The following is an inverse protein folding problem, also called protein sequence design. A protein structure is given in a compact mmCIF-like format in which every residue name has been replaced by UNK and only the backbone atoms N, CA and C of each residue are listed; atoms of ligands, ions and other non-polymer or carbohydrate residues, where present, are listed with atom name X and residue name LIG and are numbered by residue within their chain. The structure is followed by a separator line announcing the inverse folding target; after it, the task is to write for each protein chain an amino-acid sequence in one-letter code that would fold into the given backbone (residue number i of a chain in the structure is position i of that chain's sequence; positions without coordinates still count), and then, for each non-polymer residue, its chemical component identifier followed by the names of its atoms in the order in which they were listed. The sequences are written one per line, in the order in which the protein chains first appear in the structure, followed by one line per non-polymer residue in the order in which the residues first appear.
data_IF_406159873469
#
_entry.id   IF_406159873469
#
_cell.length_a   1.000
_cell.length_b   1.000
_cell.length_c   1.000
_cell.angle_alpha   90.00
_cell.angle_beta   90.00
_cell.angle_gamma   90.00
#
_symmetry.space_group_name_H-M   'P 1'
#
loop_
_entity.id
_entity.type
_entity.pdbx_description
1 polymer ?
#
# COMPACT_ATOMS: atom_id res chain seq x y z
N UNK A 1 -14.88 -18.58 -2.42
CA UNK A 1 -13.80 -18.13 -3.11
C UNK A 1 -12.45 -18.48 -2.62
N UNK A 2 -11.46 -18.85 -3.41
CA UNK A 2 -9.94 -18.97 -2.96
C UNK A 2 -9.25 -17.95 -3.51
N UNK A 3 -8.20 -16.91 -2.54
CA UNK A 3 -7.59 -16.10 -2.72
C UNK A 3 -6.34 -16.79 -2.66
N UNK A 4 -4.94 -15.64 -3.40
CA UNK A 4 -3.98 -16.05 -2.94
C UNK A 4 -3.17 -14.54 -2.87
N UNK A 5 -2.44 -14.28 -2.04
CA UNK A 5 -1.58 -13.21 -1.55
C UNK A 5 -0.04 -14.05 -1.79
N UNK A 6 0.27 -12.98 -2.69
CA UNK A 6 1.56 -12.56 -3.29
C UNK A 6 1.93 -11.47 -1.69
N UNK A 7 3.33 -12.39 -1.70
CA UNK A 7 3.93 -11.39 0.08
C UNK A 7 3.16 -11.27 0.89
N UNK A 8 3.27 -12.66 1.50
CA UNK A 8 1.99 -12.64 2.57
C UNK A 8 2.52 -12.39 3.93
N UNK A 9 3.62 -12.52 3.86
CA UNK A 9 4.04 -12.09 5.60
C UNK A 9 4.32 -10.42 4.98
N UNK A 10 3.74 -9.98 4.34
CA UNK A 10 4.10 -7.94 4.33
C UNK A 10 2.93 -7.81 5.69
N UNK A 11 3.30 -6.96 6.45
CA UNK A 11 2.22 -6.20 7.12
C UNK A 11 0.68 -6.13 6.76
N UNK A 12 0.60 -5.04 5.70
CA UNK A 12 -1.17 -5.35 5.23
C UNK A 12 -1.56 -6.59 4.60
N UNK A 13 -0.58 -7.73 4.51
CA UNK A 13 -1.27 -8.88 3.78
C UNK A 13 -1.61 -9.56 5.23
N UNK A 14 -0.97 -9.80 6.32
CA UNK A 14 -1.33 -10.25 7.44
C UNK A 14 -2.92 -9.77 7.60
N UNK A 15 -2.80 -8.31 7.82
CA UNK A 15 -4.03 -7.48 8.27
C UNK A 15 -5.30 -8.16 7.31
N UNK A 16 -5.08 -8.44 6.33
CA UNK A 16 -5.64 -8.52 5.14
C UNK A 16 -6.40 -9.95 5.76
N UNK A 17 -5.53 -10.93 5.42
CA UNK A 17 -5.58 -12.48 6.31
C UNK A 17 -6.74 -12.62 7.17
N UNK A 18 -6.27 -12.06 8.36
CA UNK A 18 -6.99 -11.56 9.35
C UNK A 18 -8.57 -11.33 9.33
N UNK A 19 -8.52 -10.03 8.56
CA UNK A 19 -9.66 -9.41 7.76
C UNK A 19 -10.50 -10.48 6.95
N UNK A 20 -10.12 -11.28 6.03
CA UNK A 20 -10.82 -12.58 5.01
C UNK A 20 -11.23 -13.45 5.58
N UNK A 21 -10.80 -13.79 6.88
CA UNK A 21 -11.10 -14.81 7.64
C UNK A 21 -12.26 -14.71 8.73
N UNK A 22 -12.92 -13.32 8.58
CA UNK A 22 -13.90 -12.90 9.62
C UNK A 22 -14.59 -12.46 9.18
N UNK A 23 -14.49 -11.35 7.61
CA UNK A 23 -15.54 -11.26 6.83
C UNK A 23 -16.18 -11.78 5.34
N UNK A 24 -15.40 -12.65 5.03
CA UNK A 24 -15.35 -13.48 3.89
C UNK A 24 -16.01 -14.75 4.32
N UNK A 25 -17.18 -15.54 3.99
CA UNK A 25 -18.15 -16.91 4.26
C UNK A 25 -17.19 -17.46 3.19
N UNK A 26 -16.40 -18.87 3.71
CA UNK A 26 -15.67 -19.72 2.73
C UNK A 26 -14.91 -18.85 1.66
N UNK A 27 -13.22 -18.41 2.25
CA UNK A 27 -12.64 -17.92 2.14
C UNK A 27 -11.35 -19.07 1.91
N UNK A 28 -11.45 -19.52 1.15
CA UNK A 28 -9.71 -19.66 1.52
C UNK A 28 -8.58 -19.28 1.00
N UNK A 29 -7.27 -19.05 1.34
CA UNK A 29 -6.24 -18.50 1.44
C UNK A 29 -5.50 -18.84 1.17
N UNK A 30 -4.44 -18.89 -0.07
CA UNK A 30 -3.07 -19.45 -0.60
C UNK A 30 -2.06 -18.20 -0.32
N UNK A 31 -1.06 -18.77 0.52
CA UNK A 31 -0.14 -17.83 1.05
C UNK A 31 0.93 -17.83 -0.04
N UNK A 32 1.20 -16.79 -0.90
CA UNK A 32 2.31 -16.92 -1.85
C UNK A 32 3.88 -16.53 -0.82
N UNK A 33 4.80 -16.59 -0.80
CA UNK A 33 5.98 -15.57 -0.29
C UNK A 33 6.82 -16.31 -0.53
N UNK A 34 8.69 -15.91 -0.46
CA UNK A 34 9.54 -16.72 -0.06
C UNK A 34 9.49 -17.16 1.15
N UNK A 35 9.27 -16.64 2.36
CA UNK A 35 9.10 -17.11 3.58
C UNK A 35 8.69 -18.88 3.94
N UNK A 36 9.44 -19.56 4.84
CA UNK A 36 8.93 -20.90 4.84
C UNK A 36 7.91 -21.11 5.72
N UNK A 37 6.75 -20.20 6.53
CA UNK A 37 5.45 -20.31 6.48
C UNK A 37 4.75 -19.78 5.36
N UNK A 38 5.03 -20.10 4.17
CA UNK A 38 4.21 -19.68 2.97
C UNK A 38 3.75 -21.19 2.82
N UNK A 39 2.80 -21.02 1.73
CA UNK A 39 2.04 -22.34 1.32
C UNK A 39 2.76 -22.97 -0.21
N UNK A 40 3.07 -21.93 -1.04
CA UNK A 40 3.98 -21.45 -2.13
C UNK A 40 5.15 -20.89 -2.08
N UNK A 41 6.38 -21.49 -2.36
CA UNK A 41 7.28 -20.21 -2.60
C UNK A 41 7.12 -19.73 -3.33
N UNK A 42 7.42 -18.56 -3.78
CA UNK A 42 7.72 -17.54 -5.36
C UNK A 42 9.11 -16.76 -5.09
N UNK A 43 9.76 -17.28 -5.89
CA UNK A 43 10.99 -15.91 -6.47
C UNK A 43 11.49 -15.35 -7.34
N UNK A 44 11.19 -13.50 -6.85
CA UNK A 44 10.48 -13.08 -8.47
C UNK A 44 11.28 -12.66 -8.81
N UNK A 45 13.01 -12.93 -8.70
CA UNK A 45 13.96 -13.29 -9.51
C UNK A 45 14.31 -14.52 -10.64
N UNK A 46 13.77 -15.35 -10.16
CA UNK A 46 13.46 -16.61 -10.91
C UNK A 46 11.74 -17.21 -10.83
N UNK A 47 10.98 -16.28 -11.35
CA UNK A 47 9.13 -16.47 -11.61
C UNK A 47 9.45 -17.35 -12.42
N UNK A 48 10.16 -18.09 -13.35
CA UNK A 48 9.34 -19.11 -14.53
C UNK A 48 9.66 -20.57 -13.09
N UNK A 49 10.33 -20.76 -12.63
CA UNK A 49 10.27 -21.96 -11.71
C UNK A 49 8.90 -22.19 -10.67
N UNK A 50 8.18 -21.25 -10.50
CA UNK A 50 7.21 -21.03 -9.63
C UNK A 50 6.26 -22.27 -10.78
N UNK A 51 5.66 -23.06 -9.84
CA UNK A 51 4.45 -23.59 -9.85
C UNK A 51 3.45 -23.27 -10.46
N UNK A 52 3.00 -22.50 -11.40
CA UNK A 52 1.77 -21.94 -11.66
C UNK A 52 0.69 -23.00 -12.15
N UNK A 53 0.73 -23.83 -12.04
CA UNK A 53 -0.79 -25.31 -12.23
C UNK A 53 -1.12 -24.67 -10.41
N UNK A 54 -0.50 -24.29 -9.51
CA UNK A 54 -0.95 -24.15 -8.24
C UNK A 54 -2.23 -22.99 -8.05
N UNK A 55 -1.91 -22.56 -9.14
CA UNK A 55 -3.18 -21.44 -9.53
C UNK A 55 -4.40 -21.55 -10.04
N UNK A 56 -4.47 -22.82 -10.38
CA UNK A 56 -5.64 -23.14 -10.65
C UNK A 56 -6.75 -23.84 -9.95
N UNK A 57 -7.58 -22.58 -10.13
CA UNK A 57 -9.59 -23.15 -9.23
C UNK A 57 -8.72 -21.16 -8.38
N UNK A 58 -7.60 -20.23 -8.32
CA UNK A 58 -7.84 -19.66 -7.49
C UNK A 58 -9.13 -18.24 -8.18
N UNK A 59 -9.26 -17.80 -7.50
CA UNK A 59 -10.65 -16.41 -7.98
C UNK A 59 -10.09 -15.60 -8.27
N UNK A 60 -8.59 -14.79 -6.72
CA UNK A 60 -8.01 -14.30 -7.28
C UNK A 60 -6.46 -13.86 -6.51
N UNK A 61 -5.79 -13.07 -6.75
CA UNK A 61 -4.66 -12.53 -6.38
C UNK A 61 -4.47 -11.65 -5.89
N UNK A 62 -3.90 -11.20 -4.83
CA UNK A 62 -3.48 -10.06 -3.89
C UNK A 62 -2.29 -9.63 -4.18
N UNK A 63 -1.98 -9.09 -4.73
CA UNK A 63 -0.29 -8.92 -5.24
C UNK A 63 0.23 -7.45 -4.42
N UNK A 64 1.23 -8.12 -3.26
CA UNK A 64 1.19 -7.05 -2.05
C UNK A 64 2.69 -7.00 -2.52
N UNK A 65 3.33 -8.20 -2.63
CA UNK A 65 5.20 -8.51 -3.10
C UNK A 65 5.74 -6.66 -3.51
N UNK A 66 6.55 -6.29 -2.95
CA UNK A 66 7.26 -5.15 -3.57
C UNK A 66 8.47 -4.97 -3.08
N UNK A 67 9.99 -4.64 -3.56
CA UNK A 67 11.18 -3.80 -2.44
C UNK A 67 10.23 -2.05 -2.69
N UNK A 68 9.74 -2.00 -1.60
CA UNK A 68 9.00 -0.95 -1.31
C UNK A 68 9.58 0.33 -0.62
N UNK A 69 10.95 0.23 -0.62
CA UNK A 69 12.42 1.30 0.04
C UNK A 69 12.37 2.53 -0.53
N UNK A 70 12.30 3.93 -0.90
CA UNK A 70 12.58 4.37 -2.27
C UNK A 70 14.02 4.96 -2.02
N UNK A 71 14.88 4.79 -1.21
CA UNK A 71 16.56 4.98 -1.69
C UNK A 71 16.76 3.68 -1.91
N UNK A 72 16.46 2.76 -1.59
CA UNK A 72 16.56 1.09 -1.86
C UNK A 72 16.07 1.16 -3.37
N UNK A 73 15.64 1.69 -4.01
CA UNK A 73 15.36 1.32 -5.67
C UNK A 73 15.79 2.42 -6.01
N UNK A 74 16.19 3.58 -5.59
CA UNK A 74 16.84 4.38 -6.08
C UNK A 74 18.80 4.26 -6.35
N UNK A 75 19.38 3.71 -4.93
CA UNK A 75 20.67 2.75 -4.90
C UNK A 75 20.71 1.53 -5.68
N UNK A 76 19.78 0.76 -6.13
CA UNK A 76 20.02 -0.72 -6.49
C UNK A 76 18.56 -0.79 -7.21
N UNK A 77 18.46 0.15 -8.72
CA UNK A 77 17.72 -0.10 -9.40
C UNK A 77 17.41 -1.15 -10.18
N UNK A 78 18.29 -1.51 -10.57
CA UNK A 78 18.24 -2.52 -11.77
C UNK A 78 17.72 -3.89 -10.57
N UNK A 79 18.14 -4.37 -9.69
CA UNK A 79 18.19 -5.57 -9.20
C UNK A 79 16.02 -4.97 -8.44
N UNK A 80 15.65 -3.36 -8.05
CA UNK A 80 14.95 -3.42 -7.73
C UNK A 80 13.85 -3.71 -9.28
N UNK A 81 14.45 -3.28 -10.37
CA UNK A 81 13.15 -3.78 -11.52
C UNK A 81 13.61 -4.92 -11.88
N UNK A 82 14.36 -5.88 -11.90
CA UNK A 82 13.87 -7.24 -11.77
C UNK A 82 12.87 -7.62 -11.30
N UNK A 83 12.87 -7.40 -9.81
CA UNK A 83 11.68 -8.11 -8.58
C UNK A 83 10.56 -7.50 -9.16
N UNK A 84 10.35 -5.90 -8.99
CA UNK A 84 9.24 -5.17 -9.02
C UNK A 84 8.79 -5.12 -10.48
N UNK A 85 9.48 -5.25 -11.42
CA UNK A 85 8.98 -4.85 -12.25
C UNK A 85 9.03 -6.40 -13.35
N UNK A 86 10.06 -6.83 -13.86
CA UNK A 86 10.19 -8.06 -14.61
C UNK A 86 9.65 -9.00 -13.98
N UNK A 87 10.06 -9.35 -12.88
CA UNK A 87 9.05 -10.71 -11.98
C UNK A 87 7.86 -10.80 -11.87
N UNK A 88 7.50 -9.41 -11.09
CA UNK A 88 5.99 -9.28 -11.12
C UNK A 88 5.42 -9.63 -12.60
N UNK A 89 5.99 -8.84 -13.40
CA UNK A 89 5.20 -8.76 -14.51
C UNK A 89 5.16 -10.22 -15.09
N UNK A 90 6.11 -11.10 -15.20
CA UNK A 90 5.72 -12.56 -15.49
C UNK A 90 4.88 -13.30 -14.73
N UNK A 91 4.65 -13.24 -13.36
CA UNK A 91 4.16 -13.74 -12.60
C UNK A 91 2.90 -13.02 -12.67
N UNK A 92 2.03 -12.02 -13.30
CA UNK A 92 0.71 -11.14 -13.38
C UNK A 92 0.26 -11.72 -15.24
N UNK A 93 1.14 -11.88 -15.72
CA UNK A 93 1.06 -12.52 -17.37
C UNK A 93 0.72 -14.35 -16.92
N UNK A 94 1.46 -14.83 -16.35
CA UNK A 94 0.70 -16.41 -15.98
C UNK A 94 -0.24 -16.46 -15.48
N UNK A 95 -0.59 -15.32 -14.38
CA UNK A 95 -2.16 -15.59 -13.36
C UNK A 95 -3.23 -15.35 -14.55
N UNK A 96 -2.81 -14.46 -15.47
CA UNK A 96 -4.12 -14.01 -16.54
C UNK A 96 -4.27 -14.79 -16.93
N UNK A 97 -2.95 -16.03 -17.75
CA UNK A 97 -3.09 -16.85 -18.50
C UNK A 97 -3.94 -18.10 -18.24
N UNK A 98 -4.33 -18.33 -16.92
CA UNK A 98 -5.29 -19.64 -15.96
C UNK A 98 -6.59 -18.24 -15.63
N UNK A 99 -7.07 -17.41 -16.18
CA UNK A 99 -8.15 -16.89 -15.97
C UNK A 99 -8.36 -15.93 -14.52
N UNK A 100 -7.09 -16.07 -13.58
CA UNK A 100 -7.04 -15.67 -12.05
C UNK A 100 -7.11 -13.97 -12.62
N UNK A 101 -7.46 -13.04 -11.99
CA UNK A 101 -7.91 -11.71 -11.48
C UNK A 101 -6.84 -11.60 -10.42
N UNK A 102 -6.14 -10.32 -10.53
CA UNK A 102 -5.12 -9.83 -10.04
C UNK A 102 -5.66 -8.36 -9.91
N UNK A 103 -5.10 -8.07 -8.22
CA UNK A 103 -5.10 -6.94 -7.81
C UNK A 103 -3.95 -6.45 -7.07
N UNK A 104 -3.31 -5.55 -7.51
CA UNK A 104 -2.17 -5.22 -7.79
C UNK A 104 -2.28 -3.76 -6.82
N UNK A 105 -1.43 -4.07 -5.61
CA UNK A 105 -0.60 -2.92 -4.64
C UNK A 105 0.31 -1.93 -5.54
N UNK A 106 -0.48 -0.79 -6.16
CA UNK A 106 0.03 0.60 -6.73
C UNK A 106 0.61 1.61 -5.57
N UNK A 107 1.03 2.69 -5.95
CA UNK A 107 0.99 3.81 -5.02
C UNK A 107 0.81 5.21 -5.10
N UNK A 108 0.51 6.10 -4.24
CA UNK A 108 0.69 7.61 -5.18
C UNK A 108 1.79 8.32 -5.15
N UNK A 109 2.66 7.19 -5.21
CA UNK A 109 4.31 7.58 -5.92
C UNK A 109 4.46 7.63 -7.49
N UNK A 110 2.94 6.47 -7.92
CA UNK A 110 3.01 6.27 -9.61
C UNK A 110 2.65 7.78 -10.16
N UNK A 111 2.04 8.58 -9.52
CA UNK A 111 2.01 10.29 -9.83
C UNK A 111 3.50 10.88 -9.67
N UNK A 112 3.30 12.34 -10.36
CA UNK A 112 4.17 13.37 -9.97
C UNK A 112 4.25 13.71 -8.68
N UNK A 113 4.91 15.10 -8.49
CA UNK A 113 5.48 16.02 -7.48
C UNK A 113 5.07 17.99 -8.21
N UNK A 114 3.62 17.55 -9.38
CA UNK A 114 3.15 18.51 -9.39
C UNK A 114 3.01 19.68 -8.68
N UNK A 115 3.17 20.57 -7.81
CA UNK A 115 2.64 21.86 -6.56
C UNK A 115 1.47 21.94 -7.03
N UNK A 116 0.54 21.95 -5.86
CA UNK A 116 -0.95 22.19 -5.71
C UNK A 116 -1.71 21.50 -7.10
N UNK A 117 -1.15 20.27 -7.28
CA UNK A 117 -1.74 19.05 -7.93
C UNK A 117 -2.65 18.69 -7.33
N UNK A 118 -3.59 18.43 -7.30
CA UNK A 118 -4.51 16.93 -6.52
C UNK A 118 -5.08 16.31 -7.72
N UNK A 119 -4.46 14.60 -7.73
CA UNK A 119 -4.30 13.34 -8.26
C UNK A 119 -5.59 12.86 -8.30
N UNK A 120 -6.19 12.29 -8.99
CA UNK A 120 -7.40 11.04 -8.95
C UNK A 120 -7.22 9.82 -9.84
N UNK A 121 -8.08 8.97 -9.69
CA UNK A 121 -7.50 7.79 -11.00
C UNK A 121 -8.03 8.30 -12.22
N UNK A 122 -8.47 9.61 -12.64
CA UNK A 122 -8.07 9.74 -14.06
C UNK A 122 -7.02 10.66 -14.53
N UNK A 123 -6.52 11.26 -13.23
CA UNK A 123 -5.01 11.78 -13.19
C UNK A 123 -3.86 10.96 -14.30
N UNK A 124 -3.09 11.22 -15.19
CA UNK A 124 -1.75 10.70 -15.92
C UNK A 124 -0.79 10.55 -14.48
N UNK A 125 -0.73 9.13 -14.53
CA UNK A 125 0.61 9.18 -13.78
C UNK A 125 2.07 9.21 -14.87
N UNK A 126 2.73 10.52 -13.74
CA UNK A 126 3.97 10.87 -14.30
C UNK A 126 5.39 10.71 -13.26
N UNK A 127 5.14 9.45 -13.07
CA UNK A 127 6.09 8.93 -11.62
C UNK A 127 8.05 9.17 -12.42
N UNK A 128 8.20 10.05 -11.30
CA UNK A 128 9.54 10.47 -11.73
C UNK A 128 10.62 9.69 -10.70
N UNK A 129 10.28 9.29 -9.78
CA UNK A 129 11.08 8.52 -8.00
C UNK A 129 11.50 6.64 -9.24
N UNK A 130 12.22 5.82 -8.58
CA UNK A 130 12.56 4.72 -8.96
C UNK A 130 11.26 3.89 -8.86
N UNK A 131 10.85 3.98 -7.47
CA UNK A 131 9.89 3.22 -6.94
C UNK A 131 9.01 3.41 -7.52
N UNK A 132 7.72 4.60 -7.62
CA UNK A 132 6.96 5.08 -8.64
C UNK A 132 6.81 4.93 -10.28
N UNK A 133 8.61 5.12 -10.84
CA UNK A 133 8.18 4.48 -12.08
C UNK A 133 7.77 2.72 -12.70
N UNK A 134 8.84 1.59 -11.32
CA UNK A 134 8.33 0.43 -11.33
C UNK A 134 6.83 0.00 -11.09
N UNK A 135 6.10 1.09 -10.11
CA UNK A 135 4.78 0.73 -10.18
C UNK A 135 3.78 0.98 -10.80
N UNK A 136 4.41 2.45 -11.74
CA UNK A 136 3.66 2.93 -13.51
C UNK A 136 4.08 1.93 -14.41
N UNK A 137 5.06 1.14 -14.37
CA UNK A 137 5.47 0.24 -15.40
C UNK A 137 4.09 -1.28 -15.30
N UNK A 138 3.99 -1.15 -14.53
CA UNK A 138 2.72 -2.67 -14.31
C UNK A 138 1.79 -2.29 -14.04
N UNK A 139 1.25 -0.68 -13.53
CA UNK A 139 0.28 -0.06 -14.02
C UNK A 139 -0.07 0.10 -15.61
N UNK A 140 0.47 0.45 -16.64
CA UNK A 140 0.93 0.81 -18.08
C UNK A 140 0.44 -0.53 -18.90
N UNK A 141 1.08 -1.86 -18.30
CA UNK A 141 0.93 -2.85 -18.79
C UNK A 141 0.36 -3.87 -18.81
N UNK A 142 -0.89 -3.47 -17.56
CA UNK A 142 -1.98 -4.41 -17.45
C UNK A 142 -3.44 -3.70 -17.16
N UNK A 143 -3.45 -2.31 -17.29
CA UNK A 143 -4.46 -1.42 -17.12
C UNK A 143 -5.64 -1.69 -18.49
N UNK A 144 -5.43 -2.43 -19.39
CA UNK A 144 -6.11 -2.52 -20.75
C UNK A 144 -7.34 -4.29 -20.39
N UNK A 145 -6.26 -4.73 -19.02
CA UNK A 145 -6.71 -6.26 -19.23
C UNK A 145 -7.75 -6.60 -18.00
N UNK A 146 -9.10 -7.30 -18.52
CA UNK A 146 -10.12 -7.34 -17.61
C UNK A 146 -9.88 -8.40 -16.42
N UNK A 147 -8.72 -9.01 -16.52
CA UNK A 147 -8.56 -9.62 -15.46
C UNK A 147 -7.12 -9.02 -14.41
N UNK A 148 -7.32 -7.54 -14.83
CA UNK A 148 -5.97 -6.71 -13.91
C UNK A 148 -7.02 -5.52 -13.45
N UNK A 149 -6.55 -5.59 -11.88
CA UNK A 149 -7.15 -4.20 -11.35
C UNK A 149 -5.89 -4.07 -10.43
N UNK A 150 -5.67 -2.23 -10.07
CA UNK A 150 -4.74 -1.88 -9.17
C UNK A 150 -5.22 -1.21 -8.45
N UNK A 151 -5.18 -1.09 -6.95
CA UNK A 151 -5.23 0.51 -5.91
C UNK A 151 -3.99 0.88 -5.91
N UNK A 152 -4.22 2.24 -5.89
CA UNK A 152 -2.98 3.31 -5.52
C UNK A 152 -3.12 3.59 -3.89
N UNK A 153 -2.50 3.56 -3.23
CA UNK A 153 -2.20 3.62 -1.87
C UNK A 153 -1.39 4.82 -1.46
N UNK A 154 -2.30 5.88 -0.92
CA UNK A 154 -1.29 7.28 -0.01
C UNK A 154 -0.84 6.22 0.52
N UNK A 155 -0.23 7.19 1.59
CA UNK A 155 0.74 6.88 3.11
C UNK A 155 -0.13 6.07 4.19
N UNK A 156 -0.10 5.22 4.19
CA UNK A 156 -1.02 3.71 5.09
C UNK A 156 -0.84 4.25 6.86
N UNK A 157 -1.14 4.75 7.23
CA UNK A 157 -0.97 4.76 8.86
C UNK A 157 -1.52 3.45 9.06
N UNK A 158 -0.87 3.35 10.20
CA UNK A 158 -0.82 2.04 11.56
C UNK A 158 -0.40 1.89 12.32
N UNK A 159 -0.71 1.55 13.19
CA UNK A 159 0.54 1.20 14.11
C UNK A 159 1.73 0.74 14.37
N UNK A 160 1.88 -0.12 13.38
CA UNK A 160 3.45 -0.92 13.01
C UNK A 160 4.16 -0.47 11.80
N UNK A 161 3.85 0.72 11.33
CA UNK A 161 4.35 1.77 10.07
C UNK A 161 5.08 2.14 10.88
N UNK A 162 6.65 2.63 9.83
CA UNK A 162 8.14 2.75 10.45
C UNK A 162 7.92 3.85 11.09
N UNK A 163 7.04 5.14 10.96
CA UNK A 163 7.09 6.52 11.62
C UNK A 163 6.50 6.16 13.28
N UNK A 164 5.27 5.80 12.81
CA UNK A 164 4.43 4.98 14.28
C UNK A 164 5.11 4.44 15.06
N UNK A 165 6.03 3.18 14.46
CA UNK A 165 6.90 2.23 15.21
C UNK A 165 8.19 3.31 15.90
N UNK A 166 8.39 4.17 15.11
CA UNK A 166 9.50 5.31 15.73
C UNK A 166 9.00 5.91 17.02
N UNK A 167 8.19 7.07 16.17
CA UNK A 167 7.71 7.16 17.84
C UNK A 167 7.40 7.26 18.97
N UNK A 168 6.50 5.22 19.05
CA UNK A 168 6.47 4.89 19.97
C UNK A 168 7.54 4.34 20.81
N UNK A 169 8.70 3.64 19.94
CA UNK A 169 10.04 3.97 20.47
C UNK A 169 10.78 4.33 21.32
N UNK A 170 10.22 5.98 20.55
CA UNK A 170 11.06 7.16 21.63
C UNK A 170 9.58 7.26 22.88
N UNK A 171 8.59 7.32 23.20
CA UNK A 171 7.65 7.25 23.98
C UNK A 171 8.74 5.94 25.28
N UNK A 172 8.34 4.71 24.47
CA UNK A 172 8.91 3.89 25.12
C UNK A 172 9.87 3.97 25.95
N UNK A 173 11.36 4.46 25.65
CA UNK A 173 12.52 4.90 25.68
C UNK A 173 12.60 6.04 26.82
N UNK A 174 11.91 6.95 26.45
CA UNK A 174 11.77 8.39 27.26
C UNK A 174 12.93 9.57 26.33
N UNK A 175 12.98 9.25 24.96
CA UNK A 175 13.60 10.15 23.79
C UNK A 175 12.86 11.10 23.33
N UNK A 176 13.28 11.67 22.51
CA UNK A 176 13.00 12.88 21.86
C UNK A 176 13.02 12.98 20.31
N UNK A 177 11.76 12.56 19.39
CA UNK A 177 11.90 12.64 18.22
C UNK A 177 12.21 13.10 17.31
N UNK A 178 12.62 12.93 16.45
CA UNK A 178 12.80 13.82 15.37
C UNK A 178 11.98 14.16 14.18
N UNK A 179 10.98 14.62 14.10
CA UNK A 179 9.70 14.63 12.94
C UNK A 179 10.08 16.01 11.50
N UNK A 180 10.34 15.42 10.67
CA UNK A 180 10.79 16.11 9.30
C UNK A 180 9.81 16.93 8.92
N UNK A 181 9.71 18.24 8.83
CA UNK A 181 8.84 18.89 8.06
C UNK A 181 9.16 19.61 6.89
N UNK A 182 8.76 20.00 6.01
CA UNK A 182 7.25 19.64 5.59
C UNK A 182 7.46 18.22 4.77
N UNK A 183 6.88 17.47 4.61
CA UNK A 183 6.20 16.12 4.59
C UNK A 183 4.89 16.02 4.35
N UNK A 184 3.59 15.88 3.30
CA UNK A 184 2.43 15.81 3.02
C UNK A 184 1.87 14.52 2.45
N UNK A 185 0.81 14.03 3.11
CA UNK A 185 -0.10 12.69 2.05
C UNK A 185 -1.65 12.80 2.81
N UNK A 186 -2.25 12.40 1.58
CA UNK A 186 -3.59 12.28 2.15
C UNK A 186 -3.47 10.73 2.98
N UNK A 187 -3.34 11.04 3.65
CA UNK A 187 -3.47 9.55 4.35
C UNK A 187 -4.01 8.77 5.01
N UNK A 188 -4.13 7.32 4.24
CA UNK A 188 -5.47 6.45 4.71
C UNK A 188 -4.66 5.62 5.94
N UNK A 189 -6.01 4.64 5.98
CA UNK A 189 -5.52 3.56 7.37
C UNK A 189 -5.50 2.65 6.37
N UNK A 190 -4.98 1.02 7.59
CA UNK A 190 -5.28 -0.25 7.35
C UNK A 190 -6.80 -0.30 7.14
N UNK A 191 -6.99 -0.35 7.92
CA UNK A 191 -8.94 -0.16 7.98
C UNK A 191 -9.31 -0.40 6.48
N UNK A 192 -9.43 1.02 6.09
CA UNK A 192 -9.92 1.76 5.13
C UNK A 192 -9.27 0.84 4.06
N UNK A 193 -7.71 0.65 3.89
CA UNK A 193 -7.62 -0.83 2.41
C UNK A 193 -8.20 -1.61 2.69
N UNK A 194 -8.22 -2.68 3.74
CA UNK A 194 -9.35 -3.85 4.03
C UNK A 194 -10.18 -3.97 3.49
N UNK A 195 -11.49 -2.63 3.57
CA UNK A 195 -12.63 -2.52 3.01
C UNK A 195 -12.50 -2.22 1.76
N UNK A 196 -11.49 -0.92 0.91
CA UNK A 196 -11.48 -0.90 -0.16
C UNK A 196 -11.08 -2.33 -0.84
N UNK A 197 -10.52 -3.36 -0.81
CA UNK A 197 -10.26 -4.57 -1.26
C UNK A 197 -11.42 -5.55 -1.19
N UNK A 198 -11.89 -5.60 -0.21
CA UNK A 198 -13.16 -7.09 0.21
C UNK A 198 -14.30 -6.16 -0.72
N UNK A 199 -14.21 -5.04 -1.06
CA UNK A 199 -15.47 -4.20 -1.75
C UNK A 199 -15.06 -4.26 -3.18
N UNK A 200 -13.43 -4.53 -3.77
CA UNK A 200 -13.12 -4.57 -4.60
C UNK A 200 -13.58 -6.09 -5.26
N UNK A 201 -13.22 -6.90 -4.80
CA UNK A 201 -13.28 -8.20 -4.62
C UNK A 201 -14.94 -8.54 -4.74
N UNK A 202 -15.75 -8.41 -4.21
CA UNK A 202 -17.31 -8.56 -4.83
C UNK A 202 -18.13 -7.69 -5.58
N UNK A 203 -17.15 -6.25 -6.77
CA UNK A 203 -17.90 -5.68 -7.34
C UNK A 203 -16.67 -5.55 -8.58
N UNK A 204 -15.67 -6.68 -8.44
CA UNK A 204 -14.80 -6.55 -9.58
C UNK A 204 -15.33 -6.58 -10.82
N UNK A 205 -16.35 -6.99 -11.61
CA UNK A 205 -17.43 -6.76 -12.55
C UNK A 205 -18.39 -5.79 -13.26
N UNK A 206 -18.49 -5.55 -11.91
CA UNK A 206 -19.46 -4.27 -11.96
C UNK A 206 -18.44 -2.60 -12.18
N UNK A 207 -17.43 -2.78 -11.24
CA UNK A 207 -16.42 -1.31 -11.28
C UNK A 207 -15.17 -1.41 -12.75
N UNK A 208 -16.06 -0.65 -13.47
CA UNK A 208 -15.04 -0.06 -14.48
C UNK A 208 -14.03 -0.06 -14.65
N UNK A 209 -13.34 1.08 -13.29
CA UNK A 209 -12.15 1.58 -13.32
C UNK A 209 -11.25 0.32 -13.17
N UNK A 210 -10.01 0.22 -13.96
CA UNK A 210 -8.79 -0.80 -13.67
C UNK A 210 -8.25 0.06 -12.25
N UNK A 211 -8.48 1.04 -11.59
CA UNK A 211 -8.12 1.54 -10.78
C UNK A 211 -8.63 2.55 -9.47
N UNK A 212 -8.23 1.79 -8.49
CA UNK A 212 -8.78 2.76 -6.59
C UNK A 212 -7.66 3.05 -6.39
N UNK A 213 -8.34 4.96 -6.04
CA UNK A 213 -7.06 5.48 -5.31
C UNK A 213 -7.71 4.84 -3.82
N UNK A 214 -6.86 4.56 -2.63
CA UNK A 214 -7.16 3.93 -1.28
C UNK A 214 -6.35 5.78 -0.80
N UNK A 215 -6.81 6.84 -0.15
CA UNK A 215 -6.93 7.90 0.49
C UNK A 215 -7.23 8.39 1.36
N UNK A 216 -7.17 9.10 2.27
CA UNK A 216 -7.39 10.02 3.05
C UNK A 216 -8.09 11.47 2.96
N UNK A 217 -9.52 12.02 2.58
CA UNK A 217 -10.07 13.13 2.95
C UNK A 217 -9.01 14.06 3.56
N UNK A 218 -8.10 14.32 4.29
CA UNK A 218 -7.31 15.25 4.71
C UNK A 218 -5.93 14.88 4.18
N UNK A 219 -5.31 16.25 4.07
CA UNK A 219 -3.72 16.22 3.69
C UNK A 219 -3.16 16.44 4.94
N UNK A 220 -2.26 15.06 5.50
CA UNK A 220 -1.65 15.12 6.57
C UNK A 220 0.08 15.25 6.95
N UNK A 221 0.25 15.83 8.05
CA UNK A 221 1.65 15.82 7.76
C UNK A 221 2.41 14.74 8.84
N UNK A 222 3.33 15.03 8.77
CA UNK A 222 4.13 13.95 10.17
C UNK A 222 3.81 14.59 11.45
N UNK A 223 3.60 15.77 11.54
CA UNK A 223 3.48 16.79 12.77
C UNK A 223 1.95 16.89 13.30
N UNK A 224 1.25 16.48 12.85
CA UNK A 224 -0.01 16.27 12.79
C UNK A 224 -0.57 14.81 13.05
N UNK A 225 0.34 13.83 13.11
CA UNK A 225 0.82 12.30 13.11
C UNK A 225 0.76 12.79 14.21
N UNK A 226 1.99 12.90 14.97
CA UNK A 226 2.55 13.06 16.37
C UNK A 226 2.06 13.43 17.17
N UNK A 227 1.15 14.99 16.97
CA UNK A 227 0.05 15.42 17.65
C UNK A 227 -1.03 14.67 17.83
N UNK A 228 -1.20 13.82 16.89
CA UNK A 228 -2.41 12.88 17.27
C UNK A 228 -1.82 11.84 18.21
N UNK A 229 -0.56 11.06 18.08
CA UNK A 229 -0.10 10.06 19.31
C UNK A 229 0.44 10.73 20.10
N UNK A 230 0.53 12.32 20.51
CA UNK A 230 0.27 12.99 21.82
C UNK A 230 -0.95 13.12 22.61
N UNK A 231 -2.16 13.75 21.39
CA UNK A 231 -3.41 13.33 22.16
C UNK A 231 -4.01 11.96 22.29
N UNK A 232 -3.63 11.02 22.20
CA UNK A 232 -3.79 9.52 22.59
C UNK A 232 -3.21 9.30 23.68
N UNK A 233 -1.98 9.19 23.78
CA UNK A 233 -0.92 9.04 25.01
C UNK A 233 -0.71 9.80 25.48
N UNK A 234 -1.58 10.54 26.04
CA UNK A 234 -1.23 11.90 27.08
C UNK A 234 -0.04 12.58 27.07
N UNK A 235 0.30 13.31 25.90
CA UNK A 235 1.50 13.98 26.19
C UNK A 235 3.10 12.95 26.37
N UNK A 236 2.85 11.91 25.84
CA UNK A 236 4.05 11.11 26.37
C UNK A 236 5.13 11.06 25.49
N UNK A 237 4.77 11.70 23.93
CA UNK A 237 5.59 11.66 22.84
C UNK A 237 7.02 13.19 23.17
N UNK A 238 7.93 13.14 23.13
CA UNK A 238 8.55 14.78 22.86
C UNK A 238 9.40 14.98 22.01
N UNK A 239 8.96 15.47 21.00
CA UNK A 239 9.45 15.47 19.62
C UNK A 239 10.27 17.08 19.27
N UNK A 240 11.10 17.10 18.64
CA UNK A 240 11.66 18.38 17.89
C UNK A 240 11.12 18.40 16.36
N UNK A 241 10.88 19.97 15.75
CA UNK A 241 10.50 19.65 14.43
C UNK A 241 11.89 20.01 13.32
N UNK A 242 12.37 18.95 12.54
CA UNK A 242 13.53 19.21 11.74
C UNK A 242 13.28 19.61 10.28
N UNK A 243 13.99 19.85 9.52
CA UNK A 243 14.11 20.05 7.71
C UNK A 243 15.12 18.95 7.24
N UNK A 244 14.07 17.98 6.87
CA UNK A 244 15.20 17.08 6.23
C UNK A 244 16.12 17.31 5.41
N UNK A 245 16.98 16.64 5.14
CA UNK A 245 18.14 16.83 4.03
C UNK A 245 17.58 16.89 3.08
N UNK A 246 18.20 17.64 1.72
CA UNK A 246 17.94 17.38 0.86
C UNK A 246 17.90 16.03 -0.46
N UNK A 247 18.88 15.00 0.03
CA UNK A 247 18.68 13.81 0.07
C UNK A 247 17.20 13.09 -0.01
N UNK A 248 16.65 13.65 1.10
CA UNK A 248 15.75 12.97 1.49
C UNK A 248 14.47 12.79 0.47
N UNK A 249 14.33 14.03 0.13
CA UNK A 249 13.07 14.21 -1.23
C UNK A 249 14.07 14.11 -2.64
N UNK A 250 15.18 13.43 -2.62
CA UNK A 250 15.58 12.98 -4.07
C UNK A 250 14.71 11.88 -4.57
N UNK A 251 14.42 11.10 -3.42
CA UNK A 251 13.81 9.61 -3.68
C UNK A 251 12.09 9.58 -3.50
N UNK A 252 11.92 10.36 -3.22
CA UNK A 252 10.18 10.80 -2.72
C UNK A 252 9.78 12.08 -2.73
N UNK A 253 8.11 12.14 -3.29
CA UNK A 253 7.66 13.21 -3.73
C UNK A 253 7.31 14.20 -2.12
N UNK A 254 7.85 15.56 -1.77
CA UNK A 254 7.50 16.19 -0.59
C UNK A 254 6.22 16.58 -0.21
N UNK A 255 4.99 16.38 -0.91
CA UNK A 255 3.17 16.69 -1.30
C UNK A 255 3.28 15.74 -2.22
N UNK A 256 2.40 14.49 -1.81
CA UNK A 256 0.90 14.19 -3.11
C UNK A 256 -0.24 14.25 -2.39
N UNK A 257 -0.54 15.30 -3.27
CA UNK A 257 -2.40 15.44 -3.00
C UNK A 257 -2.90 14.40 -3.57
N UNK A 258 -3.89 13.60 -3.33
CA UNK A 258 -4.62 12.60 -3.69
C UNK A 258 -6.30 12.55 -2.97
N UNK A 259 -7.13 12.56 -4.41
CA UNK A 259 -8.35 12.34 -3.74
C UNK A 259 -8.91 11.23 -4.34
N UNK A 260 -9.84 10.15 -4.27
CA UNK A 260 -10.58 8.90 -4.86
C UNK A 260 -12.05 9.65 -5.54
N UNK A 261 -12.23 9.64 -6.98
CA UNK A 261 -13.48 9.88 -7.33
C UNK A 261 -14.37 8.57 -6.68
N UNK A 262 -13.73 7.84 -6.45
CA UNK A 262 -15.09 6.35 -5.71
C UNK A 262 -15.47 6.02 -4.50
N UNK A 263 -13.76 6.26 -3.93
CA UNK A 263 -14.28 6.06 -2.59
C UNK A 263 -15.04 5.73 -2.14
N UNK A 264 -15.48 7.42 -1.62
CA UNK A 264 -16.33 7.45 -0.48
C UNK A 264 -17.40 8.01 -1.45
N UNK A 265 -17.45 8.22 -2.56
CA UNK A 265 -18.67 8.42 -3.80
C UNK A 265 -19.60 7.14 -3.58
N UNK A 266 -19.17 6.11 -3.82
CA UNK A 266 -19.68 4.40 -3.97
C UNK A 266 -19.84 3.81 -2.33
N UNK A 267 -19.84 4.54 -1.39
CA UNK A 267 -19.90 3.97 -0.05
C UNK A 267 -18.70 3.26 0.36
N UNK A 268 -17.89 2.83 -0.59
CA UNK A 268 -16.66 2.15 0.10
C UNK A 268 -16.31 1.80 1.76
N UNK A 269 -16.09 3.12 1.69
CA UNK A 269 -14.78 3.73 2.75
C UNK A 269 -15.94 4.98 3.40
N UNK A 270 -16.55 5.21 4.92
CA UNK A 270 -16.85 6.34 5.47
C UNK A 270 -15.75 7.34 5.47
N UNK A 271 -16.84 8.63 5.20
CA UNK A 271 -15.89 9.94 4.99
C UNK A 271 -15.95 10.20 6.70
N UNK A 272 -14.79 10.40 7.14
CA UNK A 272 -14.09 10.55 8.66
C UNK A 272 -12.88 11.52 8.72
N UNK A 273 -12.96 12.13 9.36
CA UNK A 273 -11.51 12.73 9.67
C UNK A 273 -10.46 11.91 10.12
N UNK A 274 -9.49 12.36 9.56
CA UNK A 274 -7.91 11.58 10.09
C UNK A 274 -7.74 11.77 11.46
N UNK A 275 -8.43 12.31 12.58
CA UNK A 275 -8.10 11.96 13.54
C UNK A 275 -9.17 10.66 13.87
N UNK A 276 -10.05 11.18 14.04
CA UNK A 276 -11.02 9.61 14.24
C UNK A 276 -10.51 8.42 13.53
N UNK A 277 -10.38 8.38 12.36
CA UNK A 277 -9.75 6.92 11.70
C UNK A 277 -8.23 6.56 12.55
N UNK A 278 -7.49 7.22 12.66
CA UNK A 278 -6.33 7.25 13.54
C UNK A 278 -6.47 6.67 14.65
N UNK A 279 -7.26 7.36 15.49
CA UNK A 279 -7.36 6.67 17.07
C UNK A 279 -8.26 5.33 17.08
N UNK A 280 -8.50 4.80 16.34
CA UNK A 280 -9.01 3.52 15.94
C UNK A 280 -7.98 2.33 15.62
N UNK A 281 -6.47 3.15 14.79
CA UNK A 281 -5.55 2.29 14.68
C UNK A 281 -4.72 1.93 15.98
N UNK A 282 -4.52 2.89 16.39
CA UNK A 282 -4.35 2.75 17.92
C UNK A 282 -4.69 2.01 18.96
N UNK A 283 -5.97 1.51 18.69
CA UNK A 283 -6.70 1.34 20.36
C UNK A 283 -6.09 -0.23 20.68
N UNK A 284 -5.37 -0.92 19.92
CA UNK A 284 -4.75 -1.70 20.44
C UNK A 284 -3.27 -1.75 20.31
N UNK A 285 -2.67 -0.62 20.51
CA UNK A 285 -1.46 -0.53 20.80
C UNK A 285 -1.19 -0.12 22.39
N UNK A 286 -0.32 -1.25 22.86
CA UNK A 286 0.34 -0.92 24.16
C UNK A 286 1.69 -0.47 24.41
N UNK A 287 1.97 0.59 25.01
CA UNK A 287 3.12 1.27 25.60
C UNK A 287 4.11 0.10 26.25
#
# INVERSE_FOLDING_TARGET
MKIAIVGSSGYIAKHLMKAFSSQLNDCEILKIDMTDDADLKLQLTEPAEFDYDKLLGVDYIIFTAAISGPDMCANEFEKCWDINVTGTSYFIKEAIKRDVKVLFFSSDAAFGDIPGHIYDEDSETQAYTAYGKMKKAIEDEFKTSPFFKCIRLSYVASANDKFISYCLSCIRNGETADIFHPFYRNTTTVGDVIKAIIWLLKNWSIFDSFVLDVTGTELVSRIRMADELNRYFVNKLKYVVSKPDENFFRNRPQVTQMKSKYLYKLGIVEEQSFTEKFQKELENIQL
#
